data_IF_775896986516
#
_entry.id   IF_775896986516
#
_cell.length_a   1.000
_cell.length_b   1.000
_cell.length_c   1.000
_cell.angle_alpha   90.00
_cell.angle_beta   90.00
_cell.angle_gamma   90.00
#
_symmetry.space_group_name_H-M   'P 1'
#
loop_
_entity.id
_entity.type
_entity.pdbx_description
1 polymer ?
#
# COMPACT_ATOMS: atom_id res chain seq x y z
N UNK A 1 30.11 12.20 14.07
CA UNK A 1 29.45 12.46 13.21
C UNK A 1 28.78 10.98 13.19
N UNK A 2 27.31 10.05 13.27
CA UNK A 2 27.25 9.03 13.06
C UNK A 2 26.14 9.19 11.54
N UNK A 3 26.45 8.00 11.30
CA UNK A 3 25.38 8.30 9.57
C UNK A 3 24.80 6.89 9.93
N UNK A 4 23.43 6.93 9.37
CA UNK A 4 22.61 5.67 9.54
C UNK A 4 22.01 5.95 7.90
N UNK A 5 22.18 4.34 7.43
CA UNK A 5 21.67 4.20 6.36
C UNK A 5 20.51 3.16 5.78
N UNK A 6 19.30 3.36 5.46
CA UNK A 6 18.20 1.89 5.10
C UNK A 6 18.45 1.39 3.81
N UNK A 7 18.27 0.80 4.08
CA UNK A 7 17.91 -0.59 2.41
C UNK A 7 17.26 0.07 1.01
N UNK A 8 16.49 0.90 1.59
CA UNK A 8 15.73 1.59 0.74
C UNK A 8 14.24 0.44 0.18
N UNK A 9 13.84 -0.57 0.85
CA UNK A 9 13.13 -1.20 0.38
C UNK A 9 11.67 -0.66 1.22
N UNK A 10 11.23 0.61 0.49
CA UNK A 10 10.25 1.22 0.70
C UNK A 10 9.12 0.24 0.13
N UNK A 11 7.82 -0.31 1.22
CA UNK A 11 6.96 -1.29 0.51
C UNK A 11 5.24 -0.46 1.18
N UNK A 12 4.08 -0.95 1.16
CA UNK A 12 3.21 -0.66 2.05
C UNK A 12 2.51 0.40 1.98
N UNK A 13 2.62 1.05 1.01
CA UNK A 13 2.49 2.42 0.74
C UNK A 13 0.90 2.35 0.65
N UNK A 14 0.27 1.40 -0.20
CA UNK A 14 -1.50 1.61 -0.74
C UNK A 14 -1.35 -0.16 -0.20
N UNK A 15 -1.24 -0.09 0.89
CA UNK A 15 -1.63 -1.65 1.99
C UNK A 15 -3.10 -2.10 1.30
N UNK A 16 -2.76 -3.35 1.00
CA UNK A 16 -4.37 -4.36 0.73
C UNK A 16 -4.64 -4.87 2.40
N UNK A 17 -6.02 -4.70 2.46
CA UNK A 17 -6.76 -5.33 3.61
C UNK A 17 -8.13 -5.43 3.42
N UNK A 18 -8.52 -5.65 4.35
CA UNK A 18 -10.53 -6.27 4.58
C UNK A 18 -11.05 -4.91 4.40
N UNK A 19 -12.53 -4.86 4.01
CA UNK A 19 -13.33 -4.05 4.11
C UNK A 19 -13.48 -3.35 5.46
N UNK A 20 -13.18 -4.47 6.75
CA UNK A 20 -13.35 -3.80 7.97
C UNK A 20 -12.07 -2.89 8.48
N UNK A 21 -10.85 -2.90 7.72
CA UNK A 21 -9.60 -2.28 7.80
C UNK A 21 -9.94 -1.13 7.45
N UNK A 22 -10.15 0.61 8.01
CA UNK A 22 -10.32 1.66 7.42
C UNK A 22 -8.74 2.14 7.10
N UNK A 23 -7.79 2.11 7.11
CA UNK A 23 -6.89 2.14 6.73
C UNK A 23 -6.44 1.12 5.40
N UNK A 24 -6.63 0.46 5.25
CA UNK A 24 -6.76 -0.30 3.79
C UNK A 24 -6.93 0.82 2.92
N UNK A 25 -6.15 0.62 1.57
CA UNK A 25 -6.15 1.34 0.67
C UNK A 25 -6.85 0.78 -0.45
N UNK A 26 -6.43 -0.16 -0.88
CA UNK A 26 -6.77 -1.13 -1.59
C UNK A 26 -7.32 -2.59 -0.87
N UNK A 27 -8.45 -3.34 -2.28
CA UNK A 27 -9.20 -4.30 -1.74
C UNK A 27 -8.34 -5.64 -2.05
N UNK A 28 -8.68 -7.04 -1.46
CA UNK A 28 -7.76 -8.09 -2.55
C UNK A 28 -7.58 -8.07 -4.42
N UNK A 29 -8.21 -7.40 -4.45
CA UNK A 29 -8.40 -7.47 -5.80
C UNK A 29 -7.93 -5.83 -6.30
N UNK A 30 -6.72 -5.74 -5.81
CA UNK A 30 -6.23 -4.11 -5.80
C UNK A 30 -7.08 -3.05 -6.37
N UNK A 31 -8.13 -3.21 -6.00
CA UNK A 31 -8.86 -1.93 -6.79
C UNK A 31 -8.76 -1.04 -5.55
N UNK A 32 -8.63 0.75 -5.82
CA UNK A 32 -8.91 1.29 -5.03
C UNK A 32 -9.91 1.35 -4.46
N UNK A 33 -9.74 2.13 -2.91
CA UNK A 33 -11.17 2.20 -2.41
C UNK A 33 -12.11 3.66 -2.79
N UNK A 34 -13.22 3.72 -3.17
CA UNK A 34 -13.93 5.00 -3.18
C UNK A 34 -13.34 5.64 -4.59
N UNK A 35 -12.92 4.69 -5.73
CA UNK A 35 -12.38 4.83 -7.17
C UNK A 35 -13.45 3.85 -7.77
N UNK A 36 -13.71 4.30 -9.09
CA UNK A 36 -14.35 3.04 -10.25
C UNK A 36 -12.80 3.13 -11.30
N UNK A 37 -12.70 1.78 -11.70
CA UNK A 37 -11.70 1.73 -12.72
C UNK A 37 -9.50 1.84 -12.57
N UNK A 38 -9.83 2.36 -10.93
CA UNK A 38 -8.43 2.28 -10.86
C UNK A 38 -7.85 1.33 -9.90
N UNK A 39 -6.61 0.49 -10.18
CA UNK A 39 -5.88 -0.61 -9.21
C UNK A 39 -4.29 0.14 -9.06
N UNK A 40 -4.34 -0.46 -7.76
CA UNK A 40 -2.59 -0.69 -7.39
C UNK A 40 -2.26 -1.45 -7.98
N UNK A 41 -1.05 -2.60 -8.10
CA UNK A 41 -0.32 -2.98 -8.77
C UNK A 41 1.30 -2.96 -8.27
N UNK A 42 2.19 -3.06 -6.80
CA UNK A 42 3.22 -2.82 -6.88
C UNK A 42 3.67 -3.91 -6.08
N UNK A 43 5.18 -3.72 -5.63
CA UNK A 43 5.25 -4.92 -4.33
C UNK A 43 5.02 -4.33 -2.92
N UNK A 44 4.20 -4.65 -2.36
CA UNK A 44 3.64 -4.87 -1.08
C UNK A 44 4.46 -5.35 0.13
#
# INVERSE_FOLDING_TARGET
MRTVGTFRHISCTCRIGPDSDRMAVVGQYCGARGMEGLRVADWI
#
